data_IF_677045329347
#
_entry.id   IF_677045329347
#
_cell.length_a   1.000
_cell.length_b   1.000
_cell.length_c   1.000
_cell.angle_alpha   90.00
_cell.angle_beta   90.00
_cell.angle_gamma   90.00
#
_symmetry.space_group_name_H-M   'P 1'
#
loop_
_entity.id
_entity.type
_entity.pdbx_description
1 polymer ?
#
# COMPACT_ATOMS: atom_id res chain seq x y z
N UNK A 1 -52.99 -46.38 60.88
CA UNK A 1 -53.20 -44.90 60.76
C UNK A 1 -52.49 -44.90 59.36
N UNK A 2 -53.52 -44.90 58.30
CA UNK A 2 -52.74 -44.81 56.64
C UNK A 2 -53.33 -43.32 56.29
N UNK A 3 -53.01 -42.83 55.89
CA UNK A 3 -52.97 -41.32 55.41
C UNK A 3 -52.94 -41.63 53.80
N UNK A 4 -54.29 -41.18 53.45
CA UNK A 4 -54.43 -41.44 51.62
C UNK A 4 -54.32 -40.19 51.22
N UNK A 5 -52.74 -39.75 50.32
CA UNK A 5 -52.99 -38.93 50.03
C UNK A 5 -53.45 -38.29 49.07
N UNK A 6 -54.28 -37.45 48.63
CA UNK A 6 -55.27 -37.32 47.31
C UNK A 6 -54.90 -36.85 46.49
N UNK A 7 -54.52 -37.57 45.37
CA UNK A 7 -53.95 -37.49 43.64
C UNK A 7 -54.61 -35.41 43.35
N UNK A 8 -55.90 -35.37 43.13
CA UNK A 8 -56.41 -34.37 43.38
C UNK A 8 -55.65 -32.90 43.59
N UNK A 9 -54.37 -33.16 44.90
CA UNK A 9 -53.95 -32.05 45.20
C UNK A 9 -52.61 -32.20 44.25
N UNK A 10 -51.81 -33.74 44.09
CA UNK A 10 -50.93 -33.70 43.31
C UNK A 10 -50.98 -32.49 41.65
N UNK A 11 -52.25 -32.95 41.48
CA UNK A 11 -52.57 -32.86 39.65
C UNK A 11 -52.81 -31.37 39.43
N UNK A 12 -53.14 -30.26 41.07
CA UNK A 12 -53.50 -28.63 40.76
C UNK A 12 -51.72 -28.04 40.98
N UNK A 13 -50.79 -28.88 41.74
CA UNK A 13 -49.18 -28.06 41.92
C UNK A 13 -48.70 -28.75 40.79
N UNK A 14 -49.10 -29.59 39.81
CA UNK A 14 -47.73 -29.78 38.58
C UNK A 14 -48.63 -28.66 37.52
N UNK A 15 -50.03 -28.24 37.79
CA UNK A 15 -50.34 -27.49 36.45
C UNK A 15 -49.98 -26.23 36.78
N UNK A 16 -50.19 -25.80 38.08
CA UNK A 16 -49.28 -24.50 38.60
C UNK A 16 -47.98 -23.83 38.25
N UNK A 17 -47.21 -25.01 38.60
CA UNK A 17 -46.01 -24.57 38.06
C UNK A 17 -46.03 -24.75 36.94
N UNK A 18 -46.34 -25.78 35.47
CA UNK A 18 -46.56 -25.54 34.15
C UNK A 18 -46.62 -24.05 33.75
N UNK A 19 -48.01 -23.82 34.24
CA UNK A 19 -48.23 -22.01 34.26
C UNK A 19 -47.01 -21.58 34.22
N UNK A 20 -46.84 -21.48 35.33
CA UNK A 20 -45.62 -19.92 35.94
C UNK A 20 -44.52 -20.42 35.15
N UNK A 21 -43.87 -21.55 34.70
CA UNK A 21 -42.48 -22.12 33.83
C UNK A 21 -43.25 -21.41 32.19
N UNK A 22 -44.28 -22.06 31.72
CA UNK A 22 -44.56 -21.24 30.35
C UNK A 22 -44.90 -19.26 30.39
N UNK A 23 -45.44 -19.62 31.83
CA UNK A 23 -45.97 -17.59 31.76
C UNK A 23 -44.17 -16.96 31.74
N UNK A 24 -43.22 -17.61 32.61
CA UNK A 24 -41.82 -17.20 32.20
C UNK A 24 -41.43 -17.30 31.27
N UNK A 25 -40.71 -18.52 30.96
CA UNK A 25 -40.43 -18.75 29.65
C UNK A 25 -41.38 -17.93 28.59
N UNK A 26 -42.68 -17.61 28.78
CA UNK A 26 -42.91 -16.38 27.70
C UNK A 26 -42.72 -15.02 27.82
N UNK A 27 -42.70 -14.36 29.05
CA UNK A 27 -41.91 -13.33 29.51
C UNK A 27 -40.77 -13.14 29.17
N UNK A 28 -40.00 -13.98 29.20
CA UNK A 28 -38.42 -14.21 28.68
C UNK A 28 -38.02 -14.01 27.34
N UNK A 29 -39.07 -14.83 26.37
CA UNK A 29 -39.27 -14.54 25.22
C UNK A 29 -39.67 -13.10 24.62
N UNK A 30 -40.57 -12.72 25.59
CA UNK A 30 -41.22 -11.38 24.90
C UNK A 30 -40.20 -10.21 25.47
N UNK A 31 -39.61 -10.88 26.49
CA UNK A 31 -38.47 -9.13 26.93
C UNK A 31 -37.30 -9.74 26.02
N UNK A 32 -37.11 -10.54 25.39
CA UNK A 32 -35.65 -10.87 24.42
C UNK A 32 -36.12 -10.10 22.92
N UNK A 33 -37.42 -10.22 22.37
CA UNK A 33 -38.38 -9.88 21.30
C UNK A 33 -38.64 -8.14 21.46
N UNK A 34 -38.84 -7.84 23.22
CA UNK A 34 -39.58 -6.65 22.95
C UNK A 34 -37.36 -5.22 23.45
N UNK A 35 -36.74 -5.83 23.77
CA UNK A 35 -35.19 -5.32 23.71
C UNK A 35 -34.72 -4.55 22.46
N UNK A 36 -35.34 -5.68 21.61
CA UNK A 36 -34.57 -5.81 19.36
C UNK A 36 -35.38 -4.64 18.92
N UNK A 37 -36.77 -4.00 19.70
CA UNK A 37 -37.95 -3.11 19.57
C UNK A 37 -37.72 -1.74 19.56
N UNK A 38 -37.19 -1.40 21.20
CA UNK A 38 -36.89 -0.14 21.60
C UNK A 38 -35.55 0.18 20.61
N UNK A 39 -35.26 1.11 19.65
CA UNK A 39 -34.36 1.79 19.03
C UNK A 39 -33.29 2.21 20.02
N UNK A 40 -31.91 1.29 19.75
CA UNK A 40 -30.77 2.31 20.55
C UNK A 40 -30.86 4.16 19.66
N UNK A 41 -30.39 4.91 20.76
CA UNK A 41 -30.34 5.64 19.65
C UNK A 41 -28.44 6.30 19.76
N UNK A 42 -28.29 6.87 18.31
CA UNK A 42 -27.25 7.24 18.20
C UNK A 42 -26.24 7.81 19.21
N UNK A 43 -25.04 7.49 20.05
CA UNK A 43 -24.35 8.20 20.75
C UNK A 43 -23.50 9.24 20.57
N UNK A 44 -23.65 9.88 19.35
CA UNK A 44 -23.32 11.32 19.10
C UNK A 44 -23.64 11.44 17.24
N UNK A 45 -23.89 12.72 17.03
CA UNK A 45 -23.98 13.21 16.08
C UNK A 45 -22.79 12.63 15.00
N UNK A 46 -21.11 12.86 15.25
CA UNK A 46 -20.47 12.09 14.23
C UNK A 46 -20.67 10.90 14.13
N UNK A 47 -21.00 9.81 15.03
CA UNK A 47 -21.41 8.63 15.34
C UNK A 47 -22.53 8.57 14.21
N UNK A 48 -23.42 9.32 14.47
CA UNK A 48 -24.63 8.59 13.58
C UNK A 48 -24.59 9.06 12.20
N UNK A 49 -23.94 9.89 11.95
CA UNK A 49 -23.13 10.52 10.41
C UNK A 49 -22.05 9.08 9.49
N UNK A 50 -21.41 8.63 10.65
CA UNK A 50 -21.07 7.68 9.81
C UNK A 50 -21.91 6.31 9.47
N UNK A 51 -22.54 5.90 10.11
CA UNK A 51 -23.80 4.95 10.30
C UNK A 51 -24.82 5.50 8.66
N UNK A 52 -25.08 7.04 8.76
CA UNK A 52 -25.77 7.23 7.20
C UNK A 52 -24.83 7.36 5.95
N UNK A 53 -23.91 8.09 6.13
CA UNK A 53 -22.84 7.98 4.87
C UNK A 53 -22.62 6.87 4.55
N UNK A 54 -21.92 6.09 5.34
CA UNK A 54 -21.39 3.92 4.78
C UNK A 54 -23.02 3.69 4.69
N UNK A 55 -24.60 4.54 4.36
CA UNK A 55 -25.87 3.75 4.02
C UNK A 55 -26.40 2.47 4.90
N UNK A 56 -25.97 2.35 6.13
CA UNK A 56 -26.31 1.50 7.18
C UNK A 56 -28.17 1.61 7.48
N UNK A 57 -28.17 0.37 7.22
CA UNK A 57 -30.05 -0.25 7.55
C UNK A 57 -30.16 0.42 8.89
N UNK A 58 -31.59 0.27 9.26
CA UNK A 58 -32.51 0.13 10.33
C UNK A 58 -31.50 -0.86 11.43
N UNK A 59 -31.24 -2.05 10.92
CA UNK A 59 -30.69 -3.54 11.74
C UNK A 59 -29.23 -2.95 11.90
N UNK A 60 -28.78 -2.52 10.84
CA UNK A 60 -27.07 -2.10 10.82
C UNK A 60 -26.82 -1.24 11.82
N UNK A 61 -27.35 0.09 11.53
CA UNK A 61 -27.48 1.13 12.77
C UNK A 61 -27.83 0.43 14.21
N UNK A 62 -28.97 -0.45 14.38
CA UNK A 62 -28.82 -0.81 16.19
C UNK A 62 -28.05 -1.77 15.81
N UNK A 63 -27.22 -2.73 15.73
CA UNK A 63 -26.08 -2.97 15.76
C UNK A 63 -25.05 -2.47 16.29
N UNK A 64 -24.11 -1.53 15.45
CA UNK A 64 -23.53 -0.79 15.24
C UNK A 64 -23.59 0.02 16.61
N UNK A 65 -25.23 1.02 16.99
CA UNK A 65 -24.79 1.87 18.20
C UNK A 65 -25.20 0.80 19.40
N UNK A 66 -25.70 -0.25 19.62
CA UNK A 66 -25.35 -1.49 20.56
C UNK A 66 -24.14 -1.29 21.06
N UNK A 67 -23.02 -1.47 20.45
CA UNK A 67 -21.46 -1.41 20.39
C UNK A 67 -20.95 -0.24 21.30
N UNK A 68 -22.02 0.25 21.64
CA UNK A 68 -21.00 1.98 22.15
C UNK A 68 -20.20 2.59 21.16
N UNK A 69 -20.28 2.42 20.19
CA UNK A 69 -19.17 3.62 19.20
C UNK A 69 -18.45 5.03 19.93
N UNK A 70 -17.20 5.01 19.92
CA UNK A 70 -16.51 5.59 20.23
C UNK A 70 -15.59 6.44 18.82
N UNK A 71 -15.67 7.69 18.61
CA UNK A 71 -14.16 8.19 18.14
C UNK A 71 -12.90 8.49 18.96
N UNK A 72 -12.04 8.07 19.16
CA UNK A 72 -10.99 8.64 20.02
C UNK A 72 -10.11 9.25 19.39
N UNK A 73 -9.14 10.11 20.06
CA UNK A 73 -7.57 10.67 19.69
C UNK A 73 -6.78 9.35 19.55
N UNK A 74 -5.81 9.27 18.40
CA UNK A 74 -4.74 8.71 18.22
C UNK A 74 -4.30 8.36 19.54
N UNK A 75 -3.78 8.59 20.42
CA UNK A 75 -3.53 8.31 21.84
C UNK A 75 -4.05 6.62 22.64
N UNK A 76 -5.49 7.98 22.58
CA UNK A 76 -6.51 7.15 23.38
C UNK A 76 -7.10 5.84 22.76
N UNK A 77 -7.23 5.63 21.12
CA UNK A 77 -7.56 4.31 20.44
C UNK A 77 -6.09 3.79 20.60
N UNK A 78 -5.03 3.66 20.55
CA UNK A 78 -4.04 2.57 20.98
C UNK A 78 -4.46 2.25 21.94
N UNK A 79 -4.15 2.75 23.34
CA UNK A 79 -5.01 2.37 24.33
C UNK A 79 -5.95 1.45 24.66
N UNK A 80 -6.90 1.74 23.91
CA UNK A 80 -7.99 1.21 24.02
C UNK A 80 -7.59 -0.56 22.94
N UNK A 81 -7.02 -0.05 22.06
CA UNK A 81 -7.24 -1.27 20.94
C UNK A 81 -6.37 -2.08 21.26
N UNK A 82 -5.15 -1.91 21.85
CA UNK A 82 -3.67 -2.48 22.02
C UNK A 82 -3.60 -3.79 22.87
N UNK A 83 -4.69 -4.07 23.48
CA UNK A 83 -5.20 -4.97 24.38
C UNK A 83 -5.31 -6.06 23.75
N UNK A 84 -5.74 -5.92 22.54
CA UNK A 84 -6.61 -7.39 22.25
C UNK A 84 -5.57 -8.49 20.87
N UNK A 85 -4.66 -7.33 19.92
CA UNK A 85 -4.24 -8.18 19.11
C UNK A 85 -2.14 -7.76 18.84
N UNK A 86 -1.36 -8.37 19.01
CA UNK A 86 -0.36 -8.59 19.02
C UNK A 86 -0.24 -8.72 17.09
N UNK A 87 -1.14 -8.06 15.99
CA UNK A 87 -0.51 -7.99 15.25
C UNK A 87 0.61 -6.95 14.57
N UNK A 88 1.45 -7.13 14.16
CA UNK A 88 2.79 -7.17 13.30
C UNK A 88 2.53 -5.69 12.94
N UNK A 89 4.10 -5.33 13.04
CA UNK A 89 3.89 -3.51 13.22
C UNK A 89 3.28 -2.99 11.37
N UNK A 90 3.46 -4.00 10.52
CA UNK A 90 2.85 -3.99 9.65
C UNK A 90 1.39 -3.40 9.40
N UNK A 91 0.55 -3.91 9.94
CA UNK A 91 -1.16 -3.59 9.60
C UNK A 91 -1.49 -2.34 10.55
N UNK A 92 -1.78 -1.60 10.01
CA UNK A 92 -2.94 0.09 10.07
C UNK A 92 -4.09 -0.46 9.95
N UNK A 93 -4.40 -0.38 11.86
CA UNK A 93 -5.57 -0.86 12.17
C UNK A 93 -6.40 0.62 12.95
N UNK A 94 -7.44 1.22 12.44
CA UNK A 94 -8.30 2.51 12.71
C UNK A 94 -9.46 2.32 13.24
N UNK A 95 -9.90 1.20 13.24
CA UNK A 95 -10.62 0.57 14.45
C UNK A 95 -10.36 -0.65 14.99
N UNK A 96 -11.09 -0.88 16.35
CA UNK A 96 -11.55 -2.47 17.08
C UNK A 96 -12.70 -2.47 17.34
N UNK A 97 -13.60 -3.82 16.93
CA UNK A 97 -14.89 -4.15 17.69
C UNK A 97 -14.19 -5.25 18.90
N UNK A 98 -14.71 -4.63 19.95
CA UNK A 98 -14.09 -5.42 21.26
C UNK A 98 -15.23 -6.31 21.75
N UNK A 99 -15.58 -7.31 22.17
CA UNK A 99 -16.90 -7.85 22.50
C UNK A 99 -16.53 -8.78 23.58
N UNK A 100 -17.60 -8.99 24.38
CA UNK A 100 -17.86 -9.61 25.69
C UNK A 100 -18.92 -10.79 25.09
N UNK A 101 -19.80 -11.10 24.15
CA UNK A 101 -20.75 -11.57 23.89
C UNK A 101 -21.72 -10.80 23.01
N UNK A 102 -22.65 -10.21 22.90
CA UNK A 102 -23.77 -9.69 21.98
C UNK A 102 -23.65 -8.16 22.01
N UNK A 103 -22.75 -7.60 23.48
CA UNK A 103 -22.43 -6.21 23.40
C UNK A 103 -21.06 -6.27 23.46
N UNK A 104 -20.58 -4.91 23.11
CA UNK A 104 -19.19 -4.53 23.04
C UNK A 104 -18.81 -3.03 22.72
N UNK A 105 -17.37 -2.83 22.64
CA UNK A 105 -17.48 -1.44 22.28
C UNK A 105 -16.51 -1.46 21.13
N UNK A 106 -17.40 -0.61 20.17
CA UNK A 106 -16.41 -0.09 18.70
C UNK A 106 -15.79 1.15 18.96
N UNK A 107 -14.29 1.39 19.35
CA UNK A 107 -13.63 2.52 18.69
C UNK A 107 -12.84 2.88 17.29
N UNK A 108 -13.38 3.86 17.51
CA UNK A 108 -12.64 4.60 15.80
C UNK A 108 -11.77 5.64 16.24
N UNK A 109 -10.41 5.14 15.35
CA UNK A 109 -9.52 6.50 15.61
C UNK A 109 -9.94 7.52 14.66
N UNK A 110 -10.13 9.04 15.59
CA UNK A 110 -10.23 10.16 14.96
C UNK A 110 -8.68 10.65 13.40
N UNK A 111 -9.34 10.34 12.56
CA UNK A 111 -8.49 11.48 11.18
C UNK A 111 -9.03 12.36 10.88
N UNK A 112 -7.97 13.32 10.88
CA UNK A 112 -8.58 14.92 10.45
C UNK A 112 -7.95 14.88 9.59
N UNK A 113 -6.85 14.76 8.48
CA UNK A 113 -5.66 14.53 7.46
C UNK A 113 -7.21 14.01 6.34
N UNK A 114 -7.20 14.92 5.32
CA UNK A 114 -7.98 14.83 4.24
C UNK A 114 -7.52 14.10 3.12
N UNK A 115 -6.39 13.74 3.15
CA UNK A 115 -5.73 12.40 2.24
C UNK A 115 -5.87 10.39 2.68
N UNK A 116 -6.67 10.99 3.56
CA UNK A 116 -7.69 9.70 3.86
C UNK A 116 -9.27 10.05 3.91
N UNK A 117 -9.73 10.72 3.82
CA UNK A 117 -11.57 11.03 3.87
C UNK A 117 -11.99 9.77 3.19
N UNK A 118 -12.78 9.24 4.36
CA UNK A 118 -13.53 7.62 4.11
C UNK A 118 -12.86 6.87 4.74
N UNK A 119 -11.59 7.23 5.63
CA UNK A 119 -11.30 5.96 6.16
C UNK A 119 -12.08 5.97 7.54
N UNK A 120 -12.60 6.43 8.56
CA UNK A 120 -13.44 6.42 9.43
C UNK A 120 -15.20 6.09 9.27
N UNK A 121 -15.32 6.07 8.08
CA UNK A 121 -16.97 5.50 7.53
C UNK A 121 -16.58 4.36 7.42
N UNK A 122 -15.81 3.75 6.58
CA UNK A 122 -15.41 2.71 5.84
C UNK A 122 -14.99 1.55 7.01
N UNK A 123 -14.27 2.08 8.12
CA UNK A 123 -14.03 1.23 9.26
C UNK A 123 -15.06 0.98 9.95
N UNK A 124 -15.91 2.31 10.20
CA UNK A 124 -17.17 2.04 11.32
C UNK A 124 -18.08 1.13 10.31
N UNK A 125 -18.04 0.86 9.10
CA UNK A 125 -18.87 0.16 8.56
C UNK A 125 -17.84 -1.49 8.95
N UNK A 126 -16.66 -1.75 8.65
CA UNK A 126 -16.14 -3.03 9.08
C UNK A 126 -16.61 -3.32 10.31
N UNK A 127 -16.15 -2.35 11.50
CA UNK A 127 -16.46 -2.67 12.60
C UNK A 127 -17.99 -3.38 13.14
N UNK A 128 -18.84 -2.48 12.62
CA UNK A 128 -20.30 -3.21 12.58
C UNK A 128 -20.31 -4.45 11.56
N UNK A 129 -19.81 -4.44 10.74
CA UNK A 129 -19.81 -6.06 10.04
C UNK A 129 -19.39 -7.45 11.20
N UNK A 130 -18.66 -6.76 11.88
CA UNK A 130 -17.58 -7.63 12.79
C UNK A 130 -18.92 -8.14 14.22
N UNK A 131 -19.16 -7.17 14.07
CA UNK A 131 -20.64 -7.32 15.08
C UNK A 131 -21.77 -7.89 14.83
N UNK A 132 -22.20 -7.66 13.50
CA UNK A 132 -22.96 -8.18 13.08
C UNK A 132 -22.92 -9.90 12.53
N UNK A 133 -21.62 -10.21 12.42
CA UNK A 133 -20.94 -11.81 12.03
C UNK A 133 -21.14 -12.14 13.55
N UNK A 134 -20.43 -11.67 14.62
CA UNK A 134 -20.46 -12.53 15.95
C UNK A 134 -22.02 -12.71 16.03
N UNK A 135 -22.79 -11.93 15.57
CA UNK A 135 -24.35 -12.30 15.84
C UNK A 135 -24.85 -13.77 15.18
N UNK A 136 -24.49 -14.18 14.33
CA UNK A 136 -24.93 -15.21 13.48
C UNK A 136 -24.19 -16.22 14.59
N UNK A 137 -25.60 -17.31 14.09
CA UNK A 137 -25.31 -18.73 14.89
C UNK A 137 -24.06 -19.38 14.24
N UNK A 138 -23.70 -20.20 14.74
CA UNK A 138 -22.67 -21.55 13.77
C UNK A 138 -23.17 -22.26 12.60
N UNK A 139 -24.67 -22.40 12.47
CA UNK A 139 -24.80 -22.65 11.45
C UNK A 139 -25.24 -21.70 10.28
N UNK A 140 -25.63 -20.53 10.42
CA UNK A 140 -25.34 -19.50 10.06
C UNK A 140 -23.85 -19.37 9.04
N UNK A 141 -22.87 -19.14 10.14
CA UNK A 141 -21.70 -18.83 9.56
C UNK A 141 -20.95 -20.32 8.89
N UNK A 142 -21.19 -21.45 9.18
CA UNK A 142 -21.01 -22.50 8.39
C UNK A 142 -21.63 -22.66 7.03
N UNK A 143 -22.85 -22.13 6.93
CA UNK A 143 -23.20 -21.77 5.50
C UNK A 143 -22.54 -20.84 4.74
N UNK A 144 -22.39 -19.27 5.14
CA UNK A 144 -21.75 -18.48 4.53
C UNK A 144 -20.08 -18.28 4.30
N UNK A 145 -19.28 -18.95 4.81
CA UNK A 145 -17.84 -19.39 4.79
C UNK A 145 -17.62 -20.22 3.56
N UNK A 146 -18.18 -20.59 2.47
CA UNK A 146 -17.83 -21.34 1.51
C UNK A 146 -18.35 -19.96 0.22
N UNK A 147 -19.39 -19.28 0.64
CA UNK A 147 -19.32 -17.72 -0.13
C UNK A 147 -18.59 -16.98 0.00
N UNK A 148 -18.49 -17.02 1.42
CA UNK A 148 -16.89 -15.86 1.71
C UNK A 148 -15.38 -16.15 0.73
N UNK A 149 -15.18 -17.43 0.87
CA UNK A 149 -14.09 -17.98 0.71
C UNK A 149 -13.95 -17.97 -1.22
N UNK A 150 -15.16 -18.13 -2.02
CA UNK A 150 -15.22 -18.39 -3.33
C UNK A 150 -15.07 -16.55 -3.73
N UNK A 151 -15.92 -15.82 -3.21
CA UNK A 151 -15.61 -14.09 -3.35
C UNK A 151 -14.36 -13.58 -3.01
N UNK A 152 -13.53 -13.95 -2.18
CA UNK A 152 -12.57 -13.92 -2.13
C UNK A 152 -11.68 -14.36 -3.31
N UNK A 153 -11.48 -14.97 -4.13
CA UNK A 153 -10.80 -15.23 -5.47
C UNK A 153 -11.14 -14.30 -6.28
N UNK A 154 -12.26 -13.25 -6.36
CA UNK A 154 -11.64 -12.06 -7.02
C UNK A 154 -11.33 -10.90 -6.78
N UNK A 155 -10.08 -11.21 -5.52
CA UNK A 155 -10.00 -9.94 -5.06
C UNK A 155 -8.47 -9.58 -5.65
N UNK A 156 -8.55 -8.98 -5.96
CA UNK A 156 -6.99 -8.41 -7.22
C UNK A 156 -6.40 -7.58 -6.19
N UNK A 157 -6.37 -6.69 -5.51
CA UNK A 157 -5.99 -5.53 -4.59
C UNK A 157 -4.82 -6.52 -4.02
N UNK A 158 -3.46 -6.34 -4.16
CA UNK A 158 -2.29 -6.89 -3.34
C UNK A 158 -2.28 -6.83 -1.93
N UNK A 159 -2.42 -5.02 -1.87
CA UNK A 159 -3.18 -4.89 -0.38
C UNK A 159 -3.63 -5.86 0.48
N UNK A 160 -5.31 -6.46 0.06
CA UNK A 160 -5.72 -6.62 0.54
C UNK A 160 -5.59 -8.10 0.86
N UNK A 161 -5.11 -8.67 -0.03
CA UNK A 161 -4.35 -10.11 -0.53
C UNK A 161 -3.71 -10.52 0.76
N UNK A 162 -2.53 -9.41 0.85
CA UNK A 162 -1.39 -9.87 1.50
C UNK A 162 -2.04 -9.12 3.20
N UNK A 163 -2.89 -8.43 3.68
CA UNK A 163 -3.65 -8.58 5.18
C UNK A 163 -4.54 -9.82 5.67
N UNK A 164 -5.30 -10.40 4.33
CA UNK A 164 -5.70 -11.46 4.51
C UNK A 164 -5.09 -12.88 4.52
N UNK A 165 -3.85 -13.20 3.60
CA UNK A 165 -3.14 -14.16 4.27
C UNK A 165 -2.30 -13.77 5.54
N UNK A 166 -2.00 -12.45 6.44
CA UNK A 166 -1.59 -12.68 7.60
C UNK A 166 -2.85 -13.42 8.43
N UNK A 167 -4.08 -12.80 8.42
CA UNK A 167 -4.81 -13.60 9.38
C UNK A 167 -5.02 -15.04 9.25
N UNK A 168 -4.99 -15.51 7.90
CA UNK A 168 -5.14 -17.15 7.68
C UNK A 168 -4.10 -17.44 7.79
N UNK A 169 -3.00 -17.42 8.01
CA UNK A 169 -1.89 -17.59 8.97
C UNK A 169 -2.31 -17.83 10.30
N UNK A 170 -2.75 -16.68 11.28
CA UNK A 170 -2.87 -16.58 12.11
C UNK A 170 -4.06 -17.92 12.81
N UNK A 171 -5.37 -17.89 12.44
CA UNK A 171 -6.31 -18.58 12.57
C UNK A 171 -7.79 -18.50 11.79
N UNK A 172 -8.22 -19.42 11.42
CA UNK A 172 -9.02 -19.97 10.05
C UNK A 172 -10.25 -18.85 10.57
N UNK A 173 -10.72 -19.19 11.86
CA UNK A 173 -12.14 -18.62 12.24
C UNK A 173 -11.76 -17.05 12.19
N UNK A 174 -10.96 -16.58 12.90
CA UNK A 174 -10.41 -15.28 12.42
C UNK A 174 -10.60 -14.55 11.02
N UNK A 175 -9.50 -15.21 10.23
CA UNK A 175 -9.78 -15.48 8.56
C UNK A 175 -11.05 -15.10 7.87
N UNK A 176 -12.02 -15.90 8.25
CA UNK A 176 -13.45 -16.17 7.90
C UNK A 176 -14.02 -14.75 8.22
N UNK A 177 -14.03 -14.60 9.68
CA UNK A 177 -14.87 -12.91 10.27
C UNK A 177 -14.26 -11.93 9.20
N UNK A 178 -12.89 -11.66 9.73
CA UNK A 178 -11.98 -10.65 8.13
C UNK A 178 -12.60 -10.57 6.96
N UNK A 179 -12.66 -12.06 6.32
CA UNK A 179 -13.36 -11.95 5.00
C UNK A 179 -14.97 -11.12 4.90
N UNK A 180 -15.72 -11.67 5.85
CA UNK A 180 -17.01 -10.91 5.90
C UNK A 180 -17.26 -9.68 5.91
N UNK A 181 -16.13 -9.07 6.55
CA UNK A 181 -16.02 -7.25 7.00
C UNK A 181 -15.05 -6.63 5.78
N UNK A 182 -14.84 -7.22 5.60
CA UNK A 182 -13.54 -6.54 3.98
C UNK A 182 -14.26 -6.88 2.91
N UNK A 183 -14.33 -7.93 2.62
CA UNK A 183 -15.83 -8.46 1.44
C UNK A 183 -17.41 -7.01 1.19
N UNK A 184 -17.50 -6.98 2.40
CA UNK A 184 -18.90 -6.14 2.64
C UNK A 184 -18.08 -4.79 2.70
N UNK A 185 -16.58 -3.81 2.89
CA UNK A 185 -16.65 -2.60 2.88
C UNK A 185 -16.16 -2.64 1.87
N UNK A 186 -14.93 -3.46 1.13
CA UNK A 186 -13.83 -3.28 0.05
C UNK A 186 -13.85 -3.76 -1.40
N UNK A 187 -14.50 -5.14 -1.43
CA UNK A 187 -14.07 -5.49 -2.72
C UNK A 187 -15.60 -5.30 -3.30
N UNK A 188 -15.67 -4.38 -4.76
CA UNK A 188 -16.81 -3.81 -5.37
C UNK A 188 -17.98 -5.43 -5.95
N UNK A 189 -17.32 -6.29 -6.80
CA UNK A 189 -17.78 -7.28 -7.19
C UNK A 189 -17.93 -8.23 -6.59
N UNK A 190 -18.97 -9.38 -5.78
CA UNK A 190 -18.51 -10.39 -4.94
C UNK A 190 -18.78 -11.69 -5.63
N UNK A 191 -19.25 -11.57 -7.13
CA UNK A 191 -19.20 -12.74 -7.84
C UNK A 191 -20.75 -13.74 -7.84
N UNK A 192 -21.52 -13.55 -6.69
CA UNK A 192 -22.61 -14.17 -5.65
C UNK A 192 -23.50 -13.05 -5.80
N UNK A 193 -24.71 -13.53 -6.14
CA UNK A 193 -26.17 -12.37 -5.71
C UNK A 193 -26.87 -12.86 -4.46
N UNK A 194 -26.42 -14.18 -3.95
CA UNK A 194 -26.93 -14.27 -2.55
C UNK A 194 -26.55 -13.25 -1.44
N UNK A 195 -24.79 -13.56 -2.03
CA UNK A 195 -24.02 -13.26 -1.01
C UNK A 195 -23.93 -11.40 -1.32
N UNK A 196 -24.02 -10.82 -2.42
CA UNK A 196 -25.07 -9.32 -2.37
C UNK A 196 -26.20 -9.43 -1.46
N UNK A 197 -27.38 -9.95 -1.51
CA UNK A 197 -28.53 -10.28 -1.17
C UNK A 197 -28.09 -9.99 0.43
N UNK A 198 -27.34 -10.85 0.87
CA UNK A 198 -26.93 -11.26 2.40
C UNK A 198 -26.65 -9.96 3.00
N UNK A 199 -25.33 -8.98 2.35
CA UNK A 199 -25.06 -7.63 2.77
C UNK A 199 -26.31 -6.78 2.61
N UNK A 200 -27.23 -6.78 1.97
CA UNK A 200 -28.49 -5.64 2.01
C UNK A 200 -29.11 -5.20 3.46
N UNK A 201 -28.83 -6.68 3.82
CA UNK A 201 -29.46 -6.71 5.32
C UNK A 201 -29.10 -5.41 6.08
N UNK A 202 -27.27 -4.89 5.62
CA UNK A 202 -26.60 -4.01 6.68
C UNK A 202 -26.71 -2.63 5.81
N UNK A 203 -26.48 -2.57 4.59
CA UNK A 203 -26.27 -1.60 3.92
C UNK A 203 -27.32 -1.29 2.59
N UNK A 204 -27.97 -0.42 2.39
CA UNK A 204 -28.76 0.33 1.73
C UNK A 204 -28.36 -0.01 0.22
N UNK A 205 -26.87 0.71 -0.22
CA UNK A 205 -26.01 0.88 -0.87
C UNK A 205 -24.87 0.55 -0.46
N UNK A 206 -24.69 -1.30 -0.86
CA UNK A 206 -23.09 -1.55 -0.36
C UNK A 206 -21.99 -0.64 -1.59
N UNK A 207 -22.28 -0.05 -2.67
CA UNK A 207 -21.16 0.47 -3.81
C UNK A 207 -20.73 1.81 -3.08
N UNK A 208 -21.98 2.41 -2.22
CA UNK A 208 -20.86 3.65 -1.57
C UNK A 208 -20.26 3.50 -0.28
N UNK A 209 -20.25 2.14 -0.04
CA UNK A 209 -19.27 1.65 1.19
C UNK A 209 -18.09 1.48 0.25
N UNK A 210 -17.81 0.87 -0.53
CA UNK A 210 -16.91 0.50 -1.43
C UNK A 210 -16.06 1.60 -2.15
N UNK A 211 -17.18 2.54 -2.42
CA UNK A 211 -16.47 3.98 -2.86
C UNK A 211 -15.64 4.75 -1.55
N UNK A 212 -16.03 4.72 -0.65
CA UNK A 212 -15.54 5.34 0.63
C UNK A 212 -14.12 4.66 0.81
N UNK A 213 -14.09 3.20 0.94
CA UNK A 213 -12.92 2.46 0.71
C UNK A 213 -11.96 2.88 -0.45
N UNK A 214 -12.00 2.86 -1.40
CA UNK A 214 -11.51 3.48 -2.76
C UNK A 214 -10.86 4.63 -2.40
N UNK A 215 -11.46 5.41 -2.24
CA UNK A 215 -11.05 6.90 -1.65
C UNK A 215 -10.25 7.16 -0.49
N UNK A 216 -10.28 6.22 0.32
CA UNK A 216 -9.49 6.28 1.61
C UNK A 216 -8.23 5.83 0.98
N UNK A 217 -7.96 5.02 -0.01
CA UNK A 217 -6.73 4.43 -0.33
C UNK A 217 -6.15 5.29 -1.41
N UNK A 218 -6.73 6.16 -2.08
CA UNK A 218 -6.84 6.84 -3.14
C UNK A 218 -5.03 7.20 -3.19
N UNK A 219 -4.43 8.05 -2.16
CA UNK A 219 -3.11 9.35 -2.16
C UNK A 219 -2.12 8.15 -2.31
N UNK A 220 -2.24 7.17 -1.19
CA UNK A 220 -1.15 5.76 -1.59
C UNK A 220 -1.56 5.15 -2.72
N UNK A 221 -2.29 5.11 -3.29
CA UNK A 221 -2.63 4.18 -5.05
C UNK A 221 -2.17 5.04 -5.93
N UNK A 222 -2.13 6.56 -5.78
CA UNK A 222 -1.08 7.58 -6.79
C UNK A 222 0.21 7.53 -6.73
N UNK A 223 0.28 7.41 -4.85
CA UNK A 223 2.26 7.43 -4.83
C UNK A 223 2.79 6.05 -5.52
N UNK A 224 2.03 5.14 -5.24
CA UNK A 224 2.38 3.68 -5.94
C UNK A 224 2.72 3.31 -7.08
N UNK A 225 1.39 4.12 -7.89
CA UNK A 225 1.40 4.83 -9.14
C UNK A 225 2.37 5.35 -9.65
N UNK A 226 2.42 6.43 -9.53
CA UNK A 226 4.11 7.14 -9.67
C UNK A 226 5.70 6.75 -9.43
N UNK A 227 5.38 5.47 -8.44
CA UNK A 227 6.70 4.82 -8.16
C UNK A 227 6.52 3.27 -9.76
N UNK A 228 5.60 3.15 -9.52
CA UNK A 228 5.76 2.05 -10.77
C UNK A 228 6.12 2.48 -12.04
N UNK A 229 5.55 4.08 -12.75
CA UNK A 229 5.71 4.61 -13.73
C UNK A 229 7.63 5.08 -13.79
N UNK A 230 7.89 5.47 -12.81
CA UNK A 230 9.23 6.34 -12.29
C UNK A 230 10.12 5.16 -12.73
N UNK A 231 10.09 4.07 -12.31
CA UNK A 231 11.17 2.59 -11.98
C UNK A 231 11.49 2.47 -12.97
N UNK A 232 10.72 1.69 -14.05
CA UNK A 232 11.40 1.61 -14.88
C UNK A 232 11.74 2.82 -16.53
N UNK A 233 11.22 3.79 -16.28
CA UNK A 233 11.93 5.41 -16.72
C UNK A 233 13.59 5.67 -16.72
N UNK A 234 13.86 4.93 -15.11
CA UNK A 234 15.27 5.42 -13.89
C UNK A 234 16.07 3.80 -15.24
N UNK A 235 15.61 3.06 -14.64
CA UNK A 235 16.50 1.84 -15.39
C UNK A 235 17.00 1.64 -16.48
N UNK A 236 15.75 2.06 -17.38
CA UNK A 236 16.22 2.95 -19.23
C UNK A 236 17.20 3.74 -19.24
N UNK A 237 16.94 5.27 -18.25
CA UNK A 237 18.08 6.34 -18.66
C UNK A 237 19.42 5.56 -17.94
N UNK A 238 19.68 4.57 -17.09
CA UNK A 238 20.53 3.80 -16.43
C UNK A 238 21.33 3.50 -17.40
N UNK A 239 21.01 2.00 -18.17
CA UNK A 239 20.96 1.73 -19.48
C UNK A 239 21.85 2.59 -20.42
N UNK A 240 21.03 3.59 -21.01
CA UNK A 240 20.99 4.60 -22.00
C UNK A 240 22.48 5.07 -21.54
N UNK A 241 22.55 5.71 -20.43
CA UNK A 241 23.42 6.57 -20.08
C UNK A 241 25.34 5.64 -20.13
N UNK A 242 24.55 4.64 -19.37
CA UNK A 242 25.63 2.99 -19.56
C UNK A 242 26.19 3.45 -20.82
N UNK A 243 25.51 2.76 -22.18
CA UNK A 243 26.07 2.61 -23.43
C UNK A 243 26.23 4.28 -24.22
N UNK A 244 25.53 5.03 -23.74
CA UNK A 244 26.37 6.03 -24.23
C UNK A 244 28.09 6.63 -23.82
N UNK A 245 28.05 6.20 -22.29
CA UNK A 245 29.31 6.34 -21.64
C UNK A 245 30.77 5.53 -22.32
N UNK A 246 30.17 4.21 -22.77
CA UNK A 246 31.00 3.51 -23.29
C UNK A 246 31.41 3.83 -25.06
N UNK A 247 30.44 4.21 -25.73
CA UNK A 247 30.44 5.05 -26.95
C UNK A 247 31.36 6.11 -27.05
N UNK A 248 31.54 6.84 -25.52
CA UNK A 248 32.20 7.93 -25.68
C UNK A 248 33.54 7.05 -25.54
N UNK A 249 33.87 6.30 -24.60
CA UNK A 249 35.11 5.64 -24.24
C UNK A 249 36.14 5.20 -25.78
N UNK A 250 34.81 4.62 -26.43
CA UNK A 250 35.28 3.82 -28.17
C UNK A 250 35.82 5.26 -28.83
N UNK A 251 35.08 6.15 -28.51
CA UNK A 251 35.48 7.46 -29.48
C UNK A 251 36.49 7.85 -28.79
N UNK A 252 37.01 8.00 -27.65
CA UNK A 252 38.99 8.15 -27.01
C UNK A 252 39.33 7.58 -27.46
N UNK A 253 39.53 6.45 -27.31
CA UNK A 253 40.29 5.14 -28.04
C UNK A 253 40.89 5.32 -29.77
N UNK A 254 39.58 5.82 -30.47
CA UNK A 254 39.69 5.84 -31.81
C UNK A 254 40.25 7.15 -31.98
N UNK A 255 39.94 8.56 -31.36
CA UNK A 255 40.81 9.55 -31.62
C UNK A 255 42.39 9.75 -31.16
N UNK A 256 42.59 8.66 -30.07
CA UNK A 256 43.95 8.55 -29.82
C UNK A 256 44.32 7.61 -30.88
N UNK A 257 44.12 6.75 -31.60
CA UNK A 257 44.75 6.21 -32.58
C UNK A 257 44.72 6.81 -34.03
N UNK A 258 44.00 8.02 -34.14
CA UNK A 258 43.79 8.88 -35.58
C UNK A 258 45.18 9.80 -35.01
N UNK A 259 44.89 10.21 -33.88
CA UNK A 259 46.01 11.56 -33.61
C UNK A 259 47.48 10.59 -34.10
N UNK A 260 47.72 9.49 -33.96
CA UNK A 260 49.42 8.85 -33.78
C UNK A 260 49.15 8.77 -35.22
N UNK A 261 48.24 8.21 -36.30
CA UNK A 261 48.44 8.69 -37.48
C UNK A 261 48.39 9.71 -37.99
N UNK A 262 47.53 10.47 -37.94
CA UNK A 262 47.83 11.81 -38.34
C UNK A 262 49.40 12.34 -38.12
N UNK A 263 50.23 12.20 -36.56
CA UNK A 263 51.66 12.09 -36.52
C UNK A 263 52.18 11.74 -37.49
N UNK A 264 51.76 10.62 -37.61
CA UNK A 264 52.86 9.54 -38.85
C UNK A 264 52.76 10.20 -40.39
N UNK A 265 51.71 10.53 -40.55
CA UNK A 265 51.42 11.29 -42.17
C UNK A 265 52.20 12.52 -42.23
N UNK A 266 51.61 13.44 -40.84
CA UNK A 266 52.78 14.76 -40.66
C UNK A 266 54.15 14.77 -41.01
N UNK A 267 55.08 13.76 -39.99
CA UNK A 267 56.27 13.32 -40.54
C UNK A 267 57.09 12.92 -41.82
N UNK A 268 55.63 12.16 -42.30
CA UNK A 268 56.04 11.52 -43.73
C UNK A 268 56.09 12.48 -44.70
N UNK A 269 55.06 13.75 -44.61
CA UNK A 269 54.85 14.58 -45.57
C UNK A 269 55.54 15.42 -45.14
N UNK A 270 56.41 15.52 -43.98
CA UNK A 270 57.28 16.87 -43.83
C UNK A 270 58.87 16.08 -44.56
N UNK A 271 59.15 14.34 -44.18
CA UNK A 271 60.48 14.35 -45.10
C UNK A 271 60.02 13.98 -46.55
N UNK A 272 58.93 13.83 -47.01
CA UNK A 272 58.94 13.72 -48.38
C UNK A 272 59.30 14.84 -49.24
N UNK A 273 59.07 16.29 -48.36
CA UNK A 273 59.39 17.62 -48.94
C UNK A 273 60.35 18.10 -49.19
N UNK A 274 60.91 17.36 -48.04
CA UNK A 274 62.52 17.72 -47.79
C UNK A 274 63.18 16.98 -49.08
N UNK A 275 62.69 16.00 -49.29
CA UNK A 275 63.88 15.30 -50.21
C UNK A 275 63.06 15.61 -51.38
N UNK A 276 62.11 15.74 -52.00
CA UNK A 276 61.79 16.18 -53.03
C UNK A 276 62.79 17.83 -53.33
N UNK A 277 62.42 18.83 -51.93
CA UNK A 277 63.49 19.95 -52.46
C UNK A 277 64.81 19.97 -52.96
N UNK A 278 65.45 19.09 -51.80
CA UNK A 278 66.84 18.74 -51.86
C UNK A 278 67.05 18.13 -53.72
N UNK A 279 66.10 17.12 -54.44
CA UNK A 279 65.83 16.77 -55.70
C UNK A 279 66.11 18.13 -56.76
N UNK A 280 65.19 19.09 -56.44
CA UNK A 280 65.49 19.89 -57.29
C UNK A 280 66.75 20.85 -57.41
N UNK A 281 67.11 21.32 -55.80
CA UNK A 281 68.32 21.58 -55.86
C UNK A 281 69.41 21.07 -56.47
N UNK A 282 69.72 19.59 -56.86
CA UNK A 282 70.51 19.02 -56.92
C UNK A 282 70.22 18.57 -58.90
N UNK A 283 69.25 19.33 -59.22
CA UNK A 283 69.21 19.42 -60.35
C UNK A 283 68.22 18.41 -61.45
N UNK A 284 67.63 17.32 -60.53
CA UNK A 284 67.25 16.25 -60.65
C UNK A 284 65.80 16.06 -60.23
N UNK A 285 65.09 16.88 -60.07
CA UNK A 285 63.12 17.46 -59.77
C UNK A 285 62.93 16.48 -60.66
N UNK A 286 61.28 16.33 -60.27
CA UNK A 286 60.76 15.68 -61.62
C UNK A 286 58.85 15.97 -61.40
N UNK A 287 57.86 16.88 -61.87
CA UNK A 287 57.14 16.86 -61.74
C UNK A 287 55.96 15.21 -61.25
N UNK A 288 56.62 14.11 -60.99
CA UNK A 288 56.14 13.60 -60.75
C UNK A 288 56.22 13.39 -58.87
N UNK A 289 56.79 14.22 -58.56
CA UNK A 289 57.44 14.19 -57.18
C UNK A 289 56.75 14.63 -56.38
N UNK A 290 56.55 16.16 -57.30
CA UNK A 290 55.19 17.08 -56.88
C UNK A 290 53.88 16.54 -56.88
N UNK A 291 53.57 15.79 -57.70
CA UNK A 291 52.20 14.94 -57.82
C UNK A 291 51.91 14.44 -56.69
N UNK A 292 53.34 13.43 -56.54
CA UNK A 292 53.16 12.63 -55.33
C UNK A 292 53.08 13.55 -53.71
N UNK A 293 53.77 14.64 -53.90
CA UNK A 293 53.15 15.48 -52.63
C UNK A 293 52.18 15.61 -52.18
N UNK A 294 51.22 16.30 -53.28
CA UNK A 294 50.08 16.73 -53.56
C UNK A 294 49.06 15.88 -52.94
N UNK A 295 49.34 14.36 -53.21
CA UNK A 295 48.34 13.32 -53.28
C UNK A 295 48.65 12.81 -51.43
N UNK A 296 49.63 13.47 -50.96
CA UNK A 296 50.27 12.67 -49.36
C UNK A 296 49.57 14.16 -48.49
N UNK A 297 49.78 15.02 -49.12
CA UNK A 297 49.01 16.03 -48.34
C UNK A 297 47.30 16.47 -49.04
N UNK A 298 46.74 15.84 -49.69
CA UNK A 298 45.34 15.11 -49.96
C UNK A 298 44.78 14.49 -48.93
N UNK A 299 45.48 13.40 -48.83
CA UNK A 299 44.72 12.20 -47.84
C UNK A 299 45.44 12.59 -46.15
N UNK A 300 46.44 13.61 -45.95
CA UNK A 300 46.72 14.23 -44.53
C UNK A 300 45.00 14.96 -44.38
N UNK A 301 44.90 15.75 -45.49
CA UNK A 301 43.76 16.56 -44.97
C UNK A 301 42.79 15.98 -44.73
N UNK A 302 42.34 14.77 -45.66
CA UNK A 302 41.15 13.95 -45.65
C UNK A 302 40.87 13.20 -44.19
N UNK A 303 42.09 12.90 -43.59
CA UNK A 303 42.26 12.31 -42.21
C UNK A 303 42.00 13.16 -41.37
N UNK A 304 42.59 14.98 -41.37
CA UNK A 304 41.94 15.89 -40.02
C UNK A 304 40.87 15.99 -40.31
N UNK A 305 40.14 15.89 -41.30
CA UNK A 305 38.64 16.40 -41.42
C UNK A 305 37.99 15.22 -40.77
N UNK A 306 38.20 13.53 -41.02
CA UNK A 306 37.87 12.72 -40.22
C UNK A 306 38.05 12.66 -38.80
N UNK A 307 39.31 13.21 -38.09
CA UNK A 307 39.51 13.45 -37.02
C UNK A 307 38.42 14.82 -36.15
N UNK A 308 38.06 15.75 -37.33
CA UNK A 308 37.78 16.87 -36.93
C UNK A 308 35.73 16.78 -36.32
N UNK A 309 36.01 15.50 -37.32
CA UNK A 309 34.40 15.18 -37.62
C UNK A 309 33.95 14.22 -36.24
N UNK A 310 34.78 13.28 -35.70
CA UNK A 310 34.95 12.44 -35.13
C UNK A 310 34.96 13.57 -32.97
N UNK A 311 35.72 14.52 -33.40
CA UNK A 311 35.66 14.95 -32.00
C UNK A 311 33.87 16.02 -31.79
N UNK A 312 33.89 16.17 -33.03
CA UNK A 312 32.35 16.81 -33.05
C UNK A 312 31.39 16.01 -32.76
N UNK A 313 31.15 14.86 -33.14
CA UNK A 313 30.51 14.18 -32.87
C UNK A 313 30.56 13.44 -30.88
N UNK A 314 31.91 13.46 -30.48
CA UNK A 314 32.25 12.74 -29.11
C UNK A 314 31.81 13.96 -28.63
N UNK A 315 31.93 15.50 -28.55
CA UNK A 315 31.06 16.21 -28.10
C UNK A 315 29.99 16.62 -27.71
N UNK A 316 29.07 16.34 -29.13
CA UNK A 316 27.33 16.37 -28.97
C UNK A 316 27.39 15.04 -28.23
N UNK A 317 27.93 13.81 -28.31
CA UNK A 317 27.47 12.81 -27.22
C UNK A 317 27.77 12.85 -25.71
N UNK A 318 28.83 14.17 -25.59
CA UNK A 318 29.02 14.19 -23.86
C UNK A 318 28.07 14.93 -23.58
N UNK A 319 27.60 16.14 -24.63
CA UNK A 319 26.32 17.06 -24.04
C UNK A 319 24.93 16.41 -24.15
N UNK A 320 24.56 15.46 -24.80
CA UNK A 320 23.24 14.62 -24.62
C UNK A 320 23.86 13.76 -23.41
N UNK A 321 24.26 13.17 -23.58
CA UNK A 321 25.11 12.30 -21.47
C UNK A 321 24.90 12.96 -20.81
N UNK A 322 25.15 14.53 -20.51
CA UNK A 322 24.99 15.43 -19.92
C UNK A 322 23.46 16.07 -19.36
N UNK A 323 22.62 15.90 -20.41
CA UNK A 323 21.52 15.94 -20.40
C UNK A 323 20.62 14.87 -20.29
N UNK A 324 20.80 13.59 -20.63
CA UNK A 324 20.38 12.97 -20.00
C UNK A 324 21.00 12.57 -18.63
N UNK A 325 21.25 12.58 -17.77
CA UNK A 325 22.38 12.46 -16.86
C UNK A 325 21.15 13.29 -15.56
N UNK A 326 21.13 14.70 -16.08
CA UNK A 326 20.25 15.94 -15.75
C UNK A 326 18.72 15.32 -15.40
N UNK A 327 18.34 14.63 -16.18
CA UNK A 327 16.92 13.80 -16.56
C UNK A 327 17.04 12.33 -15.00
N UNK A 328 17.70 12.00 -15.65
CA UNK A 328 17.93 10.81 -14.83
C UNK A 328 17.83 11.17 -13.07
N UNK A 329 18.83 12.01 -12.90
CA UNK A 329 19.20 12.53 -11.38
C UNK A 329 17.53 13.14 -11.23
N UNK A 330 16.84 14.25 -11.75
CA UNK A 330 15.48 14.65 -11.43
C UNK A 330 14.43 13.16 -11.21
N UNK A 331 14.71 12.41 -11.76
CA UNK A 331 13.16 11.14 -11.50
C UNK A 331 13.77 11.01 -10.27
N UNK A 332 14.95 9.93 -10.12
CA UNK A 332 15.54 9.44 -8.82
C UNK A 332 15.19 10.45 -7.68
N UNK A 333 15.37 11.91 -7.82
CA UNK A 333 14.54 12.86 -6.68
C UNK A 333 13.25 12.62 -6.88
N UNK A 334 12.37 12.61 -7.71
CA UNK A 334 11.01 12.41 -7.15
C UNK A 334 10.61 10.90 -6.93
N UNK A 335 11.63 9.70 -7.44
CA UNK A 335 11.57 8.42 -6.51
C UNK A 335 11.50 8.51 -5.59
N UNK A 336 12.73 9.35 -4.92
CA UNK A 336 13.07 9.08 -3.25
C UNK A 336 12.15 9.91 -2.38
N UNK A 337 11.62 11.34 -3.18
CA UNK A 337 10.16 11.84 -2.52
C UNK A 337 9.36 11.31 -2.25
N UNK A 338 8.66 10.39 -2.98
CA UNK A 338 7.79 9.87 -3.21
C UNK A 338 7.50 8.41 -1.85
N UNK A 339 9.04 7.78 -1.62
CA UNK A 339 9.15 6.90 -0.25
C UNK A 339 9.14 8.14 0.93
N UNK A 340 9.76 9.32 0.69
CA UNK A 340 8.94 10.44 2.05
C UNK A 340 7.64 10.66 2.25
N UNK A 341 7.47 11.18 1.16
CA UNK A 341 5.59 11.37 1.19
C UNK A 341 5.02 10.14 1.57
N UNK A 342 5.29 8.72 1.37
CA UNK A 342 4.88 8.11 2.16
C UNK A 342 4.82 7.47 3.69
N UNK A 343 6.28 7.90 3.51
CA UNK A 343 6.43 7.66 4.98
C UNK A 343 6.08 8.60 6.22
N UNK A 344 5.58 10.23 5.05
CA UNK A 344 4.86 11.11 5.89
C UNK A 344 3.53 10.97 6.10
N UNK A 345 3.23 10.54 5.16
CA UNK A 345 1.36 9.64 5.13
C UNK A 345 1.07 8.78 6.10
N UNK A 346 1.85 8.30 7.27
CA UNK A 346 1.76 6.89 7.72
C UNK A 346 2.09 7.45 8.94
N UNK A 347 3.21 8.05 9.58
CA UNK A 347 3.80 8.99 10.23
C UNK A 347 2.90 9.47 11.51
N UNK A 348 1.87 9.99 11.19
CA UNK A 348 1.17 10.43 12.20
C UNK A 348 0.00 9.67 12.09
N UNK A 349 -0.07 7.90 11.70
CA UNK A 349 -1.24 7.26 11.79
C UNK A 349 -0.93 6.01 12.95
N UNK A 350 0.52 5.63 12.93
CA UNK A 350 0.70 4.60 13.84
C UNK A 350 1.03 5.29 14.94
N UNK A 351 1.02 3.39 15.54
CA UNK A 351 1.39 3.88 16.73
C UNK A 351 2.28 4.44 17.13
N UNK A 352 2.95 5.53 18.04
CA UNK A 352 4.30 5.85 18.84
C UNK A 352 4.68 4.72 19.76
N UNK A 353 5.47 4.23 19.81
CA UNK A 353 5.98 3.32 21.32
C UNK A 353 5.93 3.99 22.50
N UNK A 354 6.29 3.94 23.53
CA UNK A 354 5.80 4.43 24.72
C UNK A 354 7.70 4.56 25.08
N UNK A 355 7.94 5.43 25.06
CA UNK A 355 9.25 6.29 25.42
C UNK A 355 9.90 5.06 26.61
N UNK A 356 10.93 4.49 26.11
CA UNK A 356 11.41 3.55 27.54
C UNK A 356 12.23 4.53 28.57
N UNK A 357 11.49 3.95 29.90
CA UNK A 357 11.37 4.63 31.07
C UNK A 357 13.11 4.30 31.04
N UNK A 358 13.39 6.09 31.24
CA UNK A 358 15.05 5.94 31.71
C UNK A 358 15.18 5.28 32.85
N UNK A 359 16.46 4.62 33.01
CA UNK A 359 16.72 3.55 34.27
C UNK A 359 17.45 4.49 34.87
N UNK A 360 16.54 4.83 36.19
CA UNK A 360 16.95 5.67 37.24
C UNK A 360 18.59 5.87 37.29
N UNK A 361 19.79 6.58 37.39
CA UNK A 361 21.20 6.64 37.78
C UNK A 361 21.05 6.05 38.89
N UNK A 362 21.90 4.97 38.31
CA UNK A 362 22.56 4.00 39.65
C UNK A 362 23.18 4.70 40.29
N UNK A 363 22.82 4.47 41.53
CA UNK A 363 23.96 4.96 42.69
C UNK A 363 25.05 4.83 42.99
N UNK A 364 26.10 5.06 42.20
CA UNK A 364 27.62 5.11 42.49
C UNK A 364 27.96 5.07 43.97
N UNK A 365 27.54 4.24 44.88
CA UNK A 365 27.34 4.61 46.38
C UNK A 365 27.43 2.99 46.78
N UNK A 366 29.28 2.45 46.02
CA UNK A 366 29.83 1.13 47.27
C UNK A 366 30.84 1.01 46.31
N UNK A 367 32.14 1.03 46.54
CA UNK A 367 33.45 -0.08 47.29
C UNK A 367 34.79 1.16 47.43
N UNK A 368 34.78 1.53 48.21
CA UNK A 368 36.01 1.65 49.29
C UNK A 368 35.70 0.75 50.57
N UNK A 369 36.80 -0.14 50.27
CA UNK A 369 37.94 -1.09 51.53
C UNK A 369 38.36 -2.21 50.28
#
# INVERSE_FOLDING_TARGET
MNRKWSRKNLFRSHNFWIIVLVVVISRIALHSQLDEWIGVAPPSAPIERLAIVTTMTREAQQIFYRQTPTIEPKQTFFKVCQTKEKLNDTLIMFGCYMTNGKSGKIAIQSITDDRFQGVMEVTAAHEMLHAAYNRLSPSDRDKLTPQLKQAALQIKNDRLSRILKEYKQKDIALYVNELHSYLGTELGYLGDVELEKYYQRYFRDRQQVVKLADRSQESVRKLDEKSQQLKPEIETLEASLAQTKQTIKEHDLELGSKQRNLDALQLDLIRFKEQAEESYRQGNGSPEKVFQFEQKKSDYNQKVQEFNDLVRQKKERVAGFQQQFDIYKQKVNDYNAIAREEKALFTNLKATPPAKPEAPAGDDSHLAN
#
